data_IF_678557145283
#
_entry.id   IF_678557145283
#
_cell.length_a   1.000
_cell.length_b   1.000
_cell.length_c   1.000
_cell.angle_alpha   90.00
_cell.angle_beta   90.00
_cell.angle_gamma   90.00
#
_symmetry.space_group_name_H-M   'P 1'
#
loop_
_entity.id
_entity.type
_entity.pdbx_description
1 polymer ?
#
# COMPACT_ATOMS: atom_id res chain seq x y z
N UNK A 1 3.46 39.14 8.39
CA UNK A 1 2.25 38.65 9.26
C UNK A 1 1.59 37.67 8.43
N UNK A 2 1.96 36.61 8.87
CA UNK A 2 1.31 35.42 7.81
C UNK A 2 0.03 35.49 8.81
N UNK A 3 -1.37 35.31 7.78
CA UNK A 3 -2.18 36.02 8.26
C UNK A 3 -3.67 35.20 8.92
N UNK A 4 -4.37 35.70 10.42
CA UNK A 4 -4.71 35.07 10.95
C UNK A 4 -5.37 34.09 10.77
N UNK A 5 -6.33 34.61 9.29
CA UNK A 5 -7.29 33.85 8.45
C UNK A 5 -6.25 32.66 8.37
N UNK A 6 -5.13 32.33 7.54
CA UNK A 6 -4.25 31.60 7.35
C UNK A 6 -3.74 30.56 8.27
N UNK A 7 -4.24 31.04 9.44
CA UNK A 7 -3.90 29.93 10.58
C UNK A 7 -4.87 29.38 10.94
N UNK A 8 -5.99 30.16 10.66
CA UNK A 8 -7.33 29.52 11.75
C UNK A 8 -7.45 28.46 10.12
N UNK A 9 -7.07 28.84 8.85
CA UNK A 9 -7.72 27.73 7.69
C UNK A 9 -6.90 26.79 7.89
N UNK A 10 -5.51 26.96 8.05
CA UNK A 10 -4.48 26.10 8.47
C UNK A 10 -4.70 25.15 10.14
N UNK A 11 -5.43 25.64 11.18
CA UNK A 11 -5.53 24.81 11.79
C UNK A 11 -7.19 23.98 12.00
N UNK A 12 -8.14 24.78 10.81
CA UNK A 12 -9.08 24.52 10.87
C UNK A 12 -9.21 22.94 9.29
N UNK A 13 -8.12 23.56 8.94
CA UNK A 13 -7.48 22.32 7.82
C UNK A 13 -6.46 21.14 7.82
N UNK A 14 -6.15 21.00 9.11
CA UNK A 14 -5.33 19.89 9.63
C UNK A 14 -6.29 18.60 9.20
N UNK A 15 -5.42 17.74 7.91
CA UNK A 15 -6.08 16.69 7.51
C UNK A 15 -5.55 15.83 8.15
N UNK A 16 -6.22 14.45 9.20
CA UNK A 16 -4.88 13.85 9.70
C UNK A 16 -5.07 12.75 8.80
N UNK A 17 -3.27 11.79 8.70
CA UNK A 17 -3.01 11.18 7.70
C UNK A 17 -2.81 9.99 8.68
N UNK A 18 -2.40 8.86 7.75
CA UNK A 18 -1.93 7.80 8.28
C UNK A 18 -0.83 7.14 7.40
N UNK A 19 0.34 7.15 8.36
CA UNK A 19 1.52 6.96 7.48
C UNK A 19 1.99 5.72 8.30
N UNK A 20 2.74 4.74 7.11
CA UNK A 20 2.97 3.08 7.60
C UNK A 20 4.24 2.93 6.74
N UNK A 21 5.81 2.56 7.85
CA UNK A 21 6.93 1.95 7.24
C UNK A 21 7.02 1.01 7.66
N UNK A 22 7.34 -0.13 6.97
CA UNK A 22 7.72 -1.69 7.13
C UNK A 22 8.83 -1.79 6.42
N UNK A 23 9.30 -2.93 6.53
CA UNK A 23 10.62 -3.99 6.12
C UNK A 23 11.58 -4.83 7.50
N UNK A 24 12.02 -4.77 6.91
CA UNK A 24 13.03 -6.38 7.55
C UNK A 24 13.40 -5.47 8.60
N UNK A 25 13.75 -6.44 9.69
CA UNK A 25 15.11 -6.16 10.04
C UNK A 25 16.25 -4.91 10.17
N UNK A 26 16.17 -4.49 10.84
CA UNK A 26 17.80 -3.38 10.24
C UNK A 26 17.25 -2.70 9.15
N UNK A 27 15.98 -3.06 8.29
CA UNK A 27 15.79 -1.78 7.63
C UNK A 27 15.73 -0.47 7.79
N UNK A 28 15.77 0.71 8.95
CA UNK A 28 15.79 1.77 9.34
C UNK A 28 14.38 1.94 9.64
N UNK A 29 13.36 1.48 9.36
CA UNK A 29 11.59 1.93 9.74
C UNK A 29 11.53 2.47 11.11
N UNK A 30 12.26 2.08 12.10
CA UNK A 30 11.98 3.06 13.24
C UNK A 30 12.60 4.13 13.84
N UNK A 31 13.84 4.15 12.70
CA UNK A 31 14.51 5.63 12.61
C UNK A 31 13.60 6.51 11.87
N UNK A 32 12.77 5.88 10.79
CA UNK A 32 11.88 6.95 10.08
C UNK A 32 10.41 7.37 10.85
N UNK A 33 10.37 6.52 11.70
CA UNK A 33 9.45 6.75 12.64
C UNK A 33 9.88 8.30 13.89
N UNK A 34 10.97 7.71 14.22
CA UNK A 34 11.32 8.93 14.60
C UNK A 34 11.78 10.29 14.35
N UNK A 35 12.56 10.07 13.44
CA UNK A 35 12.40 11.49 12.48
C UNK A 35 10.71 12.07 12.64
N UNK A 36 10.35 11.57 11.84
CA UNK A 36 8.64 12.21 12.23
C UNK A 36 8.80 12.45 13.39
N UNK A 37 8.56 12.07 14.35
CA UNK A 37 8.52 12.38 15.80
C UNK A 37 9.23 14.01 16.24
N UNK A 38 10.57 13.72 15.94
CA UNK A 38 11.78 15.09 16.25
C UNK A 38 11.14 15.74 15.35
N UNK A 39 10.70 15.52 14.19
CA UNK A 39 10.44 16.88 13.41
C UNK A 39 8.96 17.58 13.92
N UNK A 40 8.13 16.85 14.21
CA UNK A 40 6.74 17.48 14.85
C UNK A 40 6.99 17.91 16.51
N UNK A 41 8.41 17.76 17.58
CA UNK A 41 8.63 17.88 18.48
C UNK A 41 9.05 19.26 18.22
N UNK A 42 10.24 19.61 17.46
CA UNK A 42 10.72 20.52 16.29
C UNK A 42 9.64 21.81 16.20
N UNK A 43 8.64 21.34 15.49
CA UNK A 43 7.58 22.20 15.28
C UNK A 43 6.32 22.55 16.28
N UNK A 44 7.01 22.13 17.48
CA UNK A 44 6.35 22.36 19.34
C UNK A 44 4.86 21.50 19.13
N UNK A 45 4.68 20.94 18.03
CA UNK A 45 3.50 19.33 17.94
C UNK A 45 3.17 18.88 19.18
N UNK A 46 2.14 18.64 20.15
CA UNK A 46 1.84 17.64 21.00
C UNK A 46 1.71 16.35 20.19
N UNK A 47 2.48 15.54 20.97
CA UNK A 47 2.62 13.62 20.18
C UNK A 47 2.53 13.20 21.36
N UNK A 48 1.98 11.77 20.89
CA UNK A 48 2.26 11.11 21.95
C UNK A 48 2.57 9.52 21.27
N UNK A 49 3.35 8.64 21.99
CA UNK A 49 3.60 7.28 21.47
C UNK A 49 2.96 6.36 22.53
N UNK A 50 2.42 5.28 21.36
CA UNK A 50 2.05 3.93 21.45
C UNK A 50 2.95 2.71 21.87
N UNK A 51 2.86 2.11 23.47
CA UNK A 51 3.70 0.88 23.27
C UNK A 51 3.05 -0.44 23.37
N UNK A 52 3.52 -1.16 22.95
CA UNK A 52 2.65 -2.51 22.98
C UNK A 52 2.89 -3.18 24.41
N UNK A 53 1.72 -3.97 24.47
CA UNK A 53 0.48 -3.28 25.00
C UNK A 53 -0.57 -3.21 26.32
N UNK A 54 -0.97 -1.97 26.52
CA UNK A 54 -2.58 -1.63 26.80
C UNK A 54 -3.68 -2.26 25.52
N UNK A 55 -4.61 -2.90 25.45
CA UNK A 55 -5.12 -3.13 24.83
C UNK A 55 -5.90 -2.02 24.07
N UNK A 56 -5.87 -2.19 22.71
CA UNK A 56 -5.90 -1.54 21.50
C UNK A 56 -7.69 -0.69 21.93
N UNK A 57 -8.50 -1.06 22.49
CA UNK A 57 -9.52 -0.38 22.75
C UNK A 57 -9.97 0.95 23.64
N UNK A 58 -8.61 1.01 25.04
CA UNK A 58 -8.24 1.88 25.95
C UNK A 58 -7.28 2.86 24.95
N UNK A 59 -6.56 2.73 23.80
CA UNK A 59 -5.99 3.33 23.26
C UNK A 59 -6.18 5.14 22.94
N UNK A 60 -7.50 4.58 22.36
CA UNK A 60 -8.49 6.10 22.25
C UNK A 60 -8.73 7.14 23.82
N UNK A 61 -8.83 6.42 24.73
CA UNK A 61 -9.31 6.89 25.99
C UNK A 61 -7.91 7.42 27.02
N UNK A 62 -6.62 6.86 26.32
CA UNK A 62 -5.59 7.28 26.77
C UNK A 62 -4.74 9.01 26.27
N UNK A 63 -5.63 8.99 25.20
CA UNK A 63 -4.73 10.06 23.87
C UNK A 63 -5.53 11.18 24.72
N UNK A 64 -4.53 12.24 24.89
CA UNK A 64 -4.59 13.92 25.03
C UNK A 64 -5.49 14.47 24.16
N UNK A 65 -6.87 14.77 24.15
CA UNK A 65 -7.69 15.40 23.13
C UNK A 65 -6.62 16.76 22.13
N UNK A 66 -5.51 17.08 22.76
CA UNK A 66 -4.93 18.09 22.09
C UNK A 66 -3.66 17.15 21.43
N UNK A 67 -3.54 16.26 21.26
CA UNK A 67 -2.67 15.67 20.51
C UNK A 67 -2.81 15.44 18.88
N UNK A 68 -2.07 15.72 18.36
CA UNK A 68 -1.38 16.21 17.13
C UNK A 68 -0.71 15.36 16.07
N UNK A 69 0.06 14.17 17.14
CA UNK A 69 0.60 13.33 15.80
C UNK A 69 0.47 12.11 17.22
N UNK A 70 0.55 11.01 16.57
CA UNK A 70 0.34 9.12 17.40
C UNK A 70 1.43 8.67 16.54
N UNK A 71 2.14 8.64 17.42
CA UNK A 71 3.45 7.28 16.95
C UNK A 71 3.22 5.96 17.49
N UNK A 72 3.46 5.01 16.32
CA UNK A 72 3.07 3.37 17.12
C UNK A 72 4.62 2.59 16.38
N UNK A 73 5.35 2.01 16.90
CA UNK A 73 6.03 1.19 17.00
C UNK A 73 5.77 -0.26 17.39
N UNK A 74 6.91 -1.23 16.68
CA UNK A 74 6.39 -2.82 16.66
C UNK A 74 4.75 -2.88 16.73
N UNK A 75 3.92 -2.20 15.54
CA UNK A 75 2.92 -2.03 15.48
C UNK A 75 2.27 -4.21 15.45
N UNK A 76 3.27 -4.74 14.70
CA UNK A 76 3.09 -6.14 14.59
C UNK A 76 2.65 -7.09 15.72
N UNK A 77 2.72 -6.13 17.27
CA UNK A 77 2.39 -7.17 18.54
C UNK A 77 1.38 -6.69 19.04
N UNK A 78 0.35 -5.76 18.22
CA UNK A 78 -1.18 -5.65 18.47
C UNK A 78 -1.90 -6.43 17.57
N UNK A 79 -3.59 -6.76 18.21
CA UNK A 79 -4.04 -7.24 16.99
C UNK A 79 -4.76 -6.39 16.02
N UNK A 80 -5.62 -7.08 15.33
CA UNK A 80 -6.02 -6.75 13.88
C UNK A 80 -7.22 -4.96 14.24
N UNK A 81 -7.60 -4.70 15.49
CA UNK A 81 -8.45 -3.87 15.52
C UNK A 81 -7.60 -2.41 15.57
N UNK A 82 -6.07 -2.64 15.86
CA UNK A 82 -5.40 -1.62 15.71
C UNK A 82 -5.66 -0.60 14.08
N UNK A 83 -5.88 -1.38 13.31
CA UNK A 83 -6.05 -0.52 12.14
C UNK A 83 -7.45 -0.01 12.16
N UNK A 84 -8.66 -0.18 12.61
CA UNK A 84 -9.45 0.38 12.79
C UNK A 84 -9.80 1.95 13.67
N UNK A 85 -8.99 1.79 14.85
CA UNK A 85 -8.54 2.67 15.67
C UNK A 85 -7.45 3.92 14.92
N UNK A 86 -6.26 3.23 14.42
CA UNK A 86 -5.35 4.44 13.69
C UNK A 86 -6.34 5.01 12.67
N UNK A 87 -6.79 4.25 11.70
CA UNK A 87 -8.08 4.79 10.71
C UNK A 87 -8.92 5.80 11.14
N UNK A 88 -9.76 5.88 12.54
CA UNK A 88 -10.42 6.90 13.30
C UNK A 88 -9.73 7.81 13.76
N UNK A 89 -8.39 7.57 14.50
CA UNK A 89 -7.29 8.49 14.83
C UNK A 89 -7.15 9.14 13.53
N UNK A 90 -7.04 9.08 12.10
CA UNK A 90 -6.34 9.62 11.33
C UNK A 90 -7.78 10.74 10.23
N UNK A 91 -9.06 9.60 10.74
CA UNK A 91 -10.07 10.16 9.72
C UNK A 91 -11.27 11.35 11.14
N UNK A 92 -11.75 10.66 12.19
CA UNK A 92 -12.80 11.17 12.85
C UNK A 92 -11.72 12.24 13.50
N UNK A 93 -10.79 11.98 14.52
CA UNK A 93 -10.10 12.79 15.03
C UNK A 93 -9.26 13.75 14.47
N UNK A 94 -8.72 13.50 13.20
CA UNK A 94 -7.71 14.38 12.82
C UNK A 94 -6.25 14.61 13.04
N UNK A 95 -5.85 13.48 13.76
CA UNK A 95 -4.62 13.24 13.97
C UNK A 95 -3.51 12.36 13.06
N UNK A 96 -2.52 13.03 12.59
CA UNK A 96 -1.14 12.50 11.86
C UNK A 96 -1.07 11.62 12.79
N UNK A 97 -0.80 9.89 12.29
CA UNK A 97 -0.33 8.49 12.65
C UNK A 97 0.66 8.29 11.55
N UNK A 98 1.91 7.77 12.44
CA UNK A 98 2.85 7.31 11.99
C UNK A 98 3.46 5.81 12.88
N UNK A 99 3.37 5.03 12.01
CA UNK A 99 3.16 3.41 12.53
C UNK A 99 4.68 2.91 12.15
N UNK A 100 5.17 2.34 12.60
CA UNK A 100 6.37 1.22 12.18
C UNK A 100 6.29 -0.45 12.87
N UNK A 101 6.68 -1.21 12.02
CA UNK A 101 6.60 -2.36 12.14
C UNK A 101 6.82 -3.51 11.30
N UNK A 102 7.30 -4.50 11.81
CA UNK A 102 7.18 -6.09 10.63
C UNK A 102 6.10 -6.47 9.96
N UNK A 103 6.27 -6.86 8.60
CA UNK A 103 5.17 -7.48 7.36
C UNK A 103 5.35 -8.34 7.70
N UNK A 104 6.34 -8.93 8.19
CA UNK A 104 6.74 -10.14 8.13
C UNK A 104 7.09 -10.99 9.28
N UNK A 105 7.01 -11.70 9.80
CA UNK A 105 8.08 -12.22 10.87
C UNK A 105 9.22 -12.96 10.17
N UNK A 106 10.18 -12.96 11.49
CA UNK A 106 11.29 -14.33 10.96
C UNK A 106 10.94 -15.70 9.77
N UNK A 107 9.83 -16.42 10.48
CA UNK A 107 9.38 -17.14 9.27
C UNK A 107 8.79 -16.94 8.07
N UNK A 108 8.62 -15.70 7.51
CA UNK A 108 8.15 -15.22 6.56
C UNK A 108 6.63 -15.33 6.27
N UNK A 109 6.07 -14.93 7.84
CA UNK A 109 4.63 -15.36 7.97
C UNK A 109 4.06 -13.63 8.08
N UNK A 110 2.82 -13.03 7.60
CA UNK A 110 2.39 -11.78 8.14
C UNK A 110 1.84 -11.68 9.55
N UNK A 111 2.25 -10.74 10.03
CA UNK A 111 3.04 -9.90 11.25
C UNK A 111 1.60 -9.85 11.83
N UNK A 112 1.30 -10.11 12.89
CA UNK A 112 -0.07 -8.68 13.29
C UNK A 112 -1.01 -8.15 12.15
N UNK A 113 -1.18 -6.74 12.50
CA UNK A 113 -2.23 -6.00 11.40
C UNK A 113 -1.55 -5.23 10.46
N UNK A 114 -0.02 -5.32 10.14
CA UNK A 114 0.80 -5.07 9.26
C UNK A 114 -0.06 -4.93 8.25
N UNK A 115 0.13 -6.10 6.95
CA UNK A 115 -0.54 -6.48 6.57
C UNK A 115 -1.74 -5.43 5.51
N UNK A 116 -2.89 -5.42 6.96
CA UNK A 116 -4.10 -4.72 6.43
C UNK A 116 -3.73 -3.08 6.87
N UNK A 117 -2.87 -2.59 7.69
CA UNK A 117 -2.26 -1.13 7.88
C UNK A 117 -1.71 -0.87 6.81
N UNK A 118 -0.62 -1.80 6.04
CA UNK A 118 -0.18 -1.30 4.73
C UNK A 118 -1.13 -0.91 3.59
N UNK A 119 -2.55 -1.34 3.40
CA UNK A 119 -3.33 -0.90 2.54
C UNK A 119 -4.21 0.46 3.38
N UNK A 120 -4.74 0.12 4.29
CA UNK A 120 -5.25 1.08 4.67
C UNK A 120 -4.80 2.46 5.31
N UNK A 121 -3.23 2.49 4.93
CA UNK A 121 -2.58 3.90 5.10
C UNK A 121 -2.82 4.68 3.95
N UNK A 122 -2.40 5.98 4.15
CA UNK A 122 -2.23 6.93 2.90
C UNK A 122 -1.00 6.88 2.52
N UNK A 123 0.32 6.48 3.03
CA UNK A 123 1.60 6.37 2.70
C UNK A 123 1.60 5.03 3.72
N UNK A 124 2.17 4.49 2.30
CA UNK A 124 2.94 2.85 3.20
C UNK A 124 4.09 2.49 2.38
N UNK A 125 5.24 2.95 3.23
CA UNK A 125 6.90 2.62 2.31
C UNK A 125 6.85 1.65 3.19
N UNK A 126 7.58 0.11 2.23
CA UNK A 126 8.12 -1.33 2.36
C UNK A 126 9.95 0.08 2.25
N UNK A 127 10.20 -0.47 3.23
CA UNK A 127 11.93 -0.58 3.25
C UNK A 127 12.66 -1.36 2.68
N UNK A 128 12.88 -1.33 1.55
CA UNK A 128 14.02 -2.05 0.91
C UNK A 128 15.57 -2.13 0.81
N UNK A 129 15.84 -0.77 1.28
CA UNK A 129 16.88 -0.33 0.21
C UNK A 129 17.77 -0.97 1.49
N UNK A 130 18.16 -2.09 2.37
CA UNK A 130 19.05 -2.50 2.90
C UNK A 130 19.85 -3.77 1.78
N UNK A 131 20.94 -3.86 2.20
CA UNK A 131 21.79 -5.21 1.30
C UNK A 131 21.46 -6.86 1.90
N UNK A 132 21.33 -8.09 1.39
CA UNK A 132 21.35 -9.13 2.17
C UNK A 132 22.56 -9.21 2.99
N UNK A 133 22.59 -10.14 4.04
CA UNK A 133 23.40 -9.97 5.17
C UNK A 133 23.65 -11.31 4.78
N UNK A 134 23.13 -12.03 3.90
CA UNK A 134 23.93 -13.29 3.45
C UNK A 134 25.28 -12.87 2.87
N UNK A 135 26.71 -13.74 3.73
CA UNK A 135 28.00 -13.22 3.22
C UNK A 135 27.82 -12.91 1.66
N UNK A 136 28.93 -12.15 0.53
CA UNK A 136 28.83 -11.63 -0.93
C UNK A 136 27.35 -12.30 -1.07
N UNK A 137 26.26 -11.80 -1.33
CA UNK A 137 25.11 -11.44 -1.73
C UNK A 137 24.92 -9.73 -1.85
N UNK A 138 24.11 -9.55 -3.24
CA UNK A 138 23.99 -8.28 -3.09
C UNK A 138 22.83 -7.45 -3.40
N UNK A 139 21.78 -8.78 -3.41
CA UNK A 139 20.07 -8.45 -3.63
C UNK A 139 19.65 -7.85 -2.33
N UNK A 140 18.59 -6.84 -2.58
CA UNK A 140 17.76 -6.04 -1.92
C UNK A 140 17.80 -7.12 -0.59
N UNK A 141 17.58 -6.53 0.65
CA UNK A 141 17.00 -7.44 1.42
C UNK A 141 15.24 -6.89 1.88
N UNK A 142 14.56 -8.02 1.85
CA UNK A 142 13.15 -7.99 2.15
C UNK A 142 12.49 -9.11 2.82
N UNK A 143 13.52 -9.62 3.79
CA UNK A 143 13.16 -10.59 4.61
C UNK A 143 13.72 -10.40 6.32
N UNK A 144 13.70 -11.06 7.06
CA UNK A 144 14.29 -11.02 7.89
C UNK A 144 14.55 -12.42 8.32
N UNK A 145 15.66 -13.13 8.53
CA UNK A 145 16.44 -14.51 8.61
C UNK A 145 17.18 -14.56 10.28
N UNK A 146 16.21 -15.60 10.87
CA UNK A 146 16.72 -16.03 12.41
C UNK A 146 18.09 -16.68 12.14
N UNK A 147 18.90 -16.83 12.58
CA UNK A 147 20.25 -17.74 12.94
C UNK A 147 20.70 -17.99 14.22
N UNK A 148 20.78 -19.31 13.91
CA UNK A 148 21.20 -19.80 15.54
C UNK A 148 22.82 -19.20 16.15
N UNK A 149 22.27 -19.35 17.26
CA UNK A 149 23.83 -19.04 18.22
C UNK A 149 25.19 -19.96 17.45
N UNK A 150 26.02 -20.27 17.19
CA UNK A 150 27.35 -21.00 17.40
C UNK A 150 28.57 -20.42 17.76
N UNK A 151 28.88 -21.23 18.70
CA UNK A 151 30.05 -21.10 19.52
C UNK A 151 29.85 -20.12 20.76
N UNK A 152 28.70 -19.83 21.24
CA UNK A 152 28.47 -18.40 22.36
C UNK A 152 28.24 -17.78 22.09
N UNK A 153 27.83 -17.32 20.50
CA UNK A 153 27.43 -15.39 20.11
C UNK A 153 25.70 -15.97 20.41
N UNK A 154 25.06 -14.61 20.77
CA UNK A 154 23.87 -14.65 20.66
C UNK A 154 23.02 -15.50 19.54
N UNK A 155 21.70 -16.04 19.53
CA UNK A 155 20.91 -15.59 18.44
C UNK A 155 21.07 -14.15 17.77
N UNK A 156 20.60 -14.21 16.11
CA UNK A 156 21.01 -12.80 15.62
C UNK A 156 19.68 -13.09 14.53
N UNK A 157 19.03 -11.55 14.22
CA UNK A 157 18.15 -11.28 13.41
C UNK A 157 18.71 -10.43 12.24
N UNK A 158 18.91 -10.67 11.34
CA UNK A 158 19.35 -9.99 9.88
C UNK A 158 18.54 -9.87 9.01
N UNK A 159 18.81 -9.44 8.21
CA UNK A 159 18.14 -8.54 6.67
C UNK A 159 18.34 -9.54 5.71
N UNK A 160 17.47 -10.48 4.95
CA UNK A 160 18.32 -11.37 3.84
C UNK A 160 17.08 -10.83 2.82
N UNK A 161 17.58 -11.01 1.00
CA UNK A 161 16.47 -11.28 0.25
C UNK A 161 15.76 -12.63 0.56
N UNK A 162 14.58 -12.63 -0.10
CA UNK A 162 13.81 -13.05 -0.70
C UNK A 162 14.80 -14.72 -0.97
N UNK A 163 15.52 -14.34 -2.10
CA UNK A 163 16.50 -16.21 -2.21
C UNK A 163 16.95 -16.92 -0.65
N UNK A 164 17.60 -15.75 -0.43
CA UNK A 164 18.24 -16.69 1.45
C UNK A 164 17.35 -16.32 2.83
N UNK A 165 16.42 -16.49 2.12
CA UNK A 165 15.54 -16.45 3.56
C UNK A 165 14.78 -17.54 3.64
N UNK A 166 15.25 -18.80 4.41
CA UNK A 166 14.08 -19.85 5.27
C UNK A 166 13.73 -19.53 6.60
N UNK A 167 12.63 -20.28 6.56
CA UNK A 167 11.86 -20.28 7.71
C UNK A 167 12.24 -20.76 8.83
N UNK A 168 12.68 -21.82 8.68
CA UNK A 168 13.77 -22.38 9.58
C UNK A 168 15.00 -21.51 9.90
N UNK A 169 15.58 -21.69 11.04
CA UNK A 169 16.83 -20.82 11.63
C UNK A 169 17.73 -21.36 10.97
N UNK A 170 19.17 -20.73 10.81
CA UNK A 170 20.26 -21.43 10.25
C UNK A 170 21.69 -20.85 10.77
N UNK A 171 22.72 -21.77 10.23
CA UNK A 171 23.82 -20.98 10.43
C UNK A 171 24.29 -19.55 9.21
N UNK A 172 25.41 -18.69 10.18
CA UNK A 172 26.03 -17.32 8.93
C UNK A 172 26.88 -18.06 8.18
N UNK A 173 26.68 -19.05 7.42
CA UNK A 173 27.11 -19.60 6.34
C UNK A 173 27.77 -19.06 5.19
N UNK A 174 29.29 -19.22 4.68
CA UNK A 174 29.59 -18.87 3.11
C UNK A 174 28.48 -19.39 2.36
N UNK A 175 27.86 -19.09 1.27
CA UNK A 175 27.43 -20.07 0.14
C UNK A 175 28.05 -19.76 -0.84
N UNK A 176 28.45 -21.26 -1.47
CA UNK A 176 29.48 -21.16 -2.64
C UNK A 176 29.07 -20.73 -4.00
N UNK A 177 27.27 -20.91 -3.93
CA UNK A 177 26.35 -20.71 -5.05
C UNK A 177 25.83 -19.40 -5.28
N UNK A 178 27.05 -18.34 -5.86
CA UNK A 178 26.87 -17.06 -5.74
C UNK A 178 26.23 -16.71 -7.36
N UNK A 179 25.93 -17.68 -8.42
CA UNK A 179 26.09 -17.08 -10.06
C UNK A 179 24.95 -17.72 -10.48
N UNK A 180 24.29 -19.14 -9.94
CA UNK A 180 23.70 -19.83 -10.99
C UNK A 180 21.98 -19.52 -11.40
N UNK A 181 21.44 -18.56 -10.79
CA UNK A 181 20.46 -17.63 -11.03
C UNK A 181 20.10 -16.35 -10.60
N UNK A 182 19.33 -15.62 -11.46
CA UNK A 182 18.54 -14.47 -10.85
C UNK A 182 17.47 -14.86 -9.82
N UNK A 183 17.38 -13.67 -8.96
CA UNK A 183 16.97 -13.54 -8.14
C UNK A 183 15.45 -12.94 -8.47
N UNK A 184 14.12 -14.02 -8.45
CA UNK A 184 13.26 -13.46 -8.59
C UNK A 184 12.78 -11.76 -7.56
N UNK A 185 11.95 -11.77 -8.89
CA UNK A 185 10.75 -10.31 -7.31
C UNK A 185 9.07 -10.72 -7.04
N UNK A 186 8.81 -10.27 -6.09
CA UNK A 186 7.93 -9.58 -6.06
C UNK A 186 7.20 -8.49 -5.95
N UNK A 187 6.94 -7.38 -6.87
CA UNK A 187 6.71 -5.78 -6.54
C UNK A 187 5.07 -5.53 -7.07
N UNK A 188 4.97 -5.11 -5.72
CA UNK A 188 3.20 -4.91 -5.62
C UNK A 188 3.37 -3.24 -6.24
N UNK A 189 2.35 -2.86 -7.04
CA UNK A 189 1.61 -1.28 -7.25
C UNK A 189 0.40 -1.50 -6.74
N UNK A 190 0.39 -0.12 -5.37
CA UNK A 190 -1.29 -0.72 -5.09
C UNK A 190 -1.37 0.94 -5.38
N UNK A 191 -3.21 1.12 -4.83
CA UNK A 191 -3.87 2.74 -4.89
C UNK A 191 -5.06 2.29 -5.15
N UNK A 192 -5.52 3.86 -5.08
CA UNK A 192 -6.93 3.68 -5.36
C UNK A 192 -7.44 4.04 -7.24
N UNK A 193 -8.60 4.23 -7.50
CA UNK A 193 -9.00 4.29 -8.39
C UNK A 193 -8.08 5.69 -9.15
N UNK A 194 -8.05 5.64 -10.43
CA UNK A 194 -7.22 7.09 -11.07
C UNK A 194 -5.61 7.77 -10.52
N UNK A 195 -5.09 6.47 -9.55
CA UNK A 195 -3.69 6.40 -9.44
C UNK A 195 -2.67 6.27 -10.35
N UNK A 196 -2.72 5.79 -11.59
CA UNK A 196 -1.79 5.50 -12.64
C UNK A 196 -1.16 4.29 -12.46
N UNK A 197 -1.74 2.72 -11.37
CA UNK A 197 -1.52 2.05 -11.56
C UNK A 197 -1.27 0.60 -12.74
N UNK A 198 -1.87 0.90 -13.82
CA UNK A 198 -1.82 0.09 -14.86
C UNK A 198 -1.18 0.95 -15.91
N UNK A 199 -0.83 1.81 -15.49
CA UNK A 199 0.03 3.10 -16.55
C UNK A 199 1.43 2.72 -16.07
N UNK A 200 1.91 2.46 -14.46
CA UNK A 200 2.84 1.93 -13.79
C UNK A 200 3.61 0.63 -14.33
N UNK A 201 2.50 -0.61 -14.45
CA UNK A 201 2.53 -1.26 -14.25
C UNK A 201 3.11 -1.57 -15.92
N UNK A 202 2.48 -1.17 -17.16
CA UNK A 202 2.66 -1.04 -19.06
C UNK A 202 3.73 -0.37 -18.25
N UNK A 203 4.51 0.68 -17.85
CA UNK A 203 5.96 1.11 -17.92
C UNK A 203 6.58 0.39 -17.51
N UNK A 204 7.10 -0.69 -16.45
CA UNK A 204 7.73 -1.69 -15.98
C UNK A 204 7.65 -2.95 -16.58
N UNK A 205 6.65 -3.33 -17.34
CA UNK A 205 6.55 -4.13 -18.23
C UNK A 205 7.39 -3.56 -19.80
N UNK A 206 7.25 -2.68 -20.52
CA UNK A 206 7.64 -1.98 -21.51
C UNK A 206 9.41 -1.83 -21.04
N UNK A 207 9.91 -1.82 -20.23
CA UNK A 207 11.21 -1.57 -19.42
C UNK A 207 12.36 -2.69 -19.71
N UNK A 208 10.88 -4.12 -19.20
CA UNK A 208 11.53 -5.39 -19.30
C UNK A 208 11.49 -5.63 -20.44
N UNK A 209 10.16 -5.54 -21.38
CA UNK A 209 10.65 -5.99 -22.77
C UNK A 209 11.81 -5.24 -23.52
N UNK A 210 12.25 -3.82 -23.29
CA UNK A 210 13.44 -2.96 -24.09
C UNK A 210 14.97 -3.57 -23.61
N UNK A 211 14.67 -4.72 -22.36
CA UNK A 211 15.87 -4.77 -22.36
C UNK A 211 16.19 -6.67 -22.30
N UNK A 212 14.85 -6.88 -23.29
CA UNK A 212 15.18 -8.08 -24.07
C UNK A 212 14.59 -9.01 -22.80
N UNK A 213 13.61 -9.15 -22.44
CA UNK A 213 12.99 -9.78 -20.97
C UNK A 213 12.25 -10.55 -22.10
N UNK A 214 11.48 -11.65 -21.80
CA UNK A 214 9.86 -12.28 -22.04
C UNK A 214 9.03 -11.82 -21.31
N UNK A 215 8.06 -11.44 -21.80
CA UNK A 215 6.99 -10.63 -20.96
C UNK A 215 5.80 -11.64 -20.84
N UNK A 216 5.05 -11.67 -19.77
CA UNK A 216 3.03 -12.12 -20.25
C UNK A 216 2.85 -11.31 -19.17
N UNK A 217 1.54 -10.61 -19.60
CA UNK A 217 0.68 -9.57 -18.93
C UNK A 217 -0.34 -10.57 -18.56
N UNK A 218 -1.73 -10.50 -17.46
CA UNK A 218 -2.54 -10.97 -17.26
C UNK A 218 -3.65 -10.33 -16.40
N UNK A 219 -5.11 -10.17 -16.30
CA UNK A 219 -6.01 -9.43 -15.87
C UNK A 219 -7.07 -10.45 -15.42
N UNK A 220 -7.75 -10.23 -14.56
CA UNK A 220 -8.93 -11.15 -14.42
C UNK A 220 -10.16 -10.99 -15.46
N UNK A 221 -10.57 -12.14 -16.30
CA UNK A 221 -12.03 -11.88 -17.01
C UNK A 221 -12.81 -11.46 -15.96
N UNK A 222 -13.30 -10.66 -16.11
CA UNK A 222 -14.30 -10.19 -15.18
C UNK A 222 -15.80 -10.11 -16.04
N UNK A 223 -16.42 -11.51 -15.88
CA UNK A 223 -17.74 -11.88 -16.32
C UNK A 223 -18.80 -11.14 -16.76
N UNK A 224 -20.07 -11.34 -17.88
CA UNK A 224 -20.57 -10.53 -18.18
C UNK A 224 -21.56 -10.11 -17.46
N UNK A 225 -22.23 -10.78 -16.19
CA UNK A 225 -22.46 -10.54 -14.73
C UNK A 225 -22.09 -9.44 -14.51
N UNK A 226 -20.84 -8.56 -14.79
CA UNK A 226 -20.97 -7.39 -14.11
C UNK A 226 -20.16 -6.34 -15.05
N UNK A 227 -20.38 -6.74 -16.28
CA UNK A 227 -20.45 -6.10 -17.68
C UNK A 227 -21.96 -5.85 -18.15
N UNK A 228 -22.98 -5.67 -17.62
CA UNK A 228 -24.12 -5.19 -18.04
C UNK A 228 -24.49 -4.33 -17.80
N UNK A 229 -23.70 -3.18 -17.45
CA UNK A 229 -23.44 -1.72 -16.93
C UNK A 229 -21.75 -1.11 -17.68
N UNK A 230 -21.23 -1.64 -18.62
CA UNK A 230 -20.20 -0.92 -19.00
C UNK A 230 -19.73 0.16 -20.43
N UNK A 231 -19.35 1.36 -19.50
CA UNK A 231 -18.80 2.53 -20.45
C UNK A 231 -17.35 2.25 -20.08
N UNK A 232 -16.54 2.16 -21.11
CA UNK A 232 -15.38 1.95 -21.68
C UNK A 232 -13.99 2.98 -20.50
N UNK A 233 -12.98 1.95 -20.26
CA UNK A 233 -12.12 2.29 -19.29
C UNK A 233 -11.54 3.87 -20.54
N UNK A 234 -10.96 4.74 -19.48
CA UNK A 234 -10.23 5.50 -19.88
C UNK A 234 -8.77 5.82 -19.99
N UNK A 235 -8.64 5.74 -21.16
CA UNK A 235 -6.55 5.91 -21.42
C UNK A 235 -6.31 5.13 -21.82
N UNK A 236 -5.99 5.31 -23.47
CA UNK A 236 -5.91 4.54 -24.78
C UNK A 236 -4.06 3.91 -25.01
N UNK A 237 -3.33 3.16 -23.36
CA UNK A 237 -2.53 2.70 -22.91
C UNK A 237 -3.03 1.33 -22.84
N UNK A 238 -2.68 0.59 -24.46
CA UNK A 238 -3.11 -0.94 -24.39
C UNK A 238 -1.81 -1.82 -24.14
N UNK A 239 -1.39 -2.52 -23.48
CA UNK A 239 -0.46 -3.29 -23.07
C UNK A 239 -1.03 -4.69 -23.71
N UNK A 240 -0.97 -5.75 -24.22
CA UNK A 240 -1.35 -6.99 -24.69
C UNK A 240 -1.69 -7.64 -23.71
N UNK A 241 -2.72 -7.88 -22.57
CA UNK A 241 -3.01 -8.53 -21.45
C UNK A 241 -4.00 -10.15 -21.66
N UNK A 242 -3.67 -10.96 -21.33
CA UNK A 242 -4.60 -12.13 -21.49
C UNK A 242 -5.48 -12.44 -20.44
N UNK A 243 -6.77 -12.34 -20.52
CA UNK A 243 -8.10 -12.51 -19.82
C UNK A 243 -7.91 -13.64 -19.23
N UNK A 244 -7.97 -14.15 -17.55
CA UNK A 244 -7.91 -15.38 -17.33
C UNK A 244 -9.00 -15.47 -16.30
N UNK A 245 -10.03 -16.61 -16.21
CA UNK A 245 -11.22 -16.34 -15.61
C UNK A 245 -10.54 -16.89 -14.10
N UNK A 246 -9.62 -17.15 -13.56
CA UNK A 246 -8.88 -17.64 -12.57
C UNK A 246 -7.63 -17.76 -12.54
N UNK A 247 -6.76 -17.98 -11.41
CA UNK A 247 -5.48 -18.03 -11.40
C UNK A 247 -5.04 -19.82 -11.41
N UNK A 248 -5.85 -20.64 -11.42
CA UNK A 248 -5.52 -21.70 -12.04
C UNK A 248 -5.32 -21.94 -13.75
N UNK A 249 -6.38 -21.01 -14.40
CA UNK A 249 -5.83 -20.99 -15.84
C UNK A 249 -5.05 -19.77 -15.84
N UNK A 250 -4.76 -18.94 -15.20
CA UNK A 250 -3.09 -18.17 -15.04
C UNK A 250 -1.77 -19.09 -15.21
N UNK A 251 -1.66 -19.81 -14.13
CA UNK A 251 -0.67 -20.65 -13.86
C UNK A 251 -0.31 -21.25 -15.13
N UNK A 252 -1.75 -21.73 -15.79
CA UNK A 252 -1.36 -22.63 -16.63
C UNK A 252 -0.96 -22.14 -18.11
N UNK A 253 -1.25 -21.10 -18.26
CA UNK A 253 -1.23 -19.92 -19.45
C UNK A 253 0.27 -19.69 -19.31
N UNK A 254 1.08 -19.51 -17.79
CA UNK A 254 2.50 -18.85 -18.07
C UNK A 254 3.64 -19.89 -18.57
N UNK A 255 3.91 -19.47 -19.70
CA UNK A 255 5.43 -20.11 -20.29
C UNK A 255 6.32 -20.36 -19.67
N UNK A 256 7.13 -21.59 -20.16
CA UNK A 256 8.32 -21.75 -19.43
C UNK A 256 9.39 -20.48 -19.46
N UNK A 257 9.72 -20.30 -20.43
CA UNK A 257 10.32 -18.88 -20.86
C UNK A 257 10.03 -17.80 -20.39
N UNK A 258 9.44 -17.67 -19.76
CA UNK A 258 8.70 -15.91 -19.56
C UNK A 258 9.65 -15.72 -17.89
N UNK A 259 9.93 -14.46 -18.31
CA UNK A 259 11.08 -13.86 -17.20
C UNK A 259 10.05 -12.55 -16.70
N UNK A 260 9.60 -11.41 -16.86
CA UNK A 260 8.40 -10.65 -16.25
C UNK A 260 7.14 -11.48 -16.44
N UNK A 261 5.94 -11.28 -15.23
CA UNK A 261 4.89 -11.32 -15.38
C UNK A 261 3.88 -10.17 -14.66
N UNK A 262 2.95 -9.50 -15.68
CA UNK A 262 2.21 -8.73 -14.84
C UNK A 262 1.36 -9.38 -14.75
N UNK A 263 0.61 -8.97 -13.52
CA UNK A 263 -1.01 -9.42 -12.83
C UNK A 263 -1.66 -8.30 -12.65
N UNK A 264 -2.58 -7.38 -13.71
CA UNK A 264 -3.21 -6.23 -13.64
C UNK A 264 -4.60 -6.72 -12.80
N UNK A 265 -5.49 -5.56 -11.95
CA UNK A 265 -6.75 -5.79 -11.71
C UNK A 265 -6.66 -7.05 -10.43
N UNK A 266 -5.57 -7.13 -9.25
CA UNK A 266 -5.11 -8.74 -8.68
C UNK A 266 -6.41 -8.43 -7.53
N UNK A 267 -6.81 -7.69 -7.19
CA UNK A 267 -8.18 -7.08 -6.10
C UNK A 267 -9.28 -8.24 -6.67
N UNK A 268 -9.15 -8.51 -7.88
CA UNK A 268 -10.48 -9.32 -8.16
C UNK A 268 -9.85 -11.04 -8.62
N UNK A 269 -8.58 -11.44 -7.86
CA UNK A 269 -8.56 -13.17 -8.01
C UNK A 269 -8.49 -13.19 -6.66
N UNK A 270 -8.80 -14.60 -6.58
CA UNK A 270 -8.91 -15.27 -5.11
C UNK A 270 -7.84 -14.89 -4.46
N UNK A 271 -7.69 -15.78 -3.48
CA UNK A 271 -5.89 -15.64 -2.57
C UNK A 271 -5.25 -16.60 -2.66
N UNK A 272 -5.60 -17.73 -3.64
CA UNK A 272 -4.59 -18.15 -4.32
C UNK A 272 -3.43 -17.45 -4.94
N UNK A 273 -4.07 -16.30 -5.42
CA UNK A 273 -3.11 -15.35 -6.51
C UNK A 273 -1.52 -14.98 -5.61
N UNK A 274 -2.14 -14.84 -4.49
CA UNK A 274 -0.79 -14.51 -3.13
C UNK A 274 0.50 -15.56 -3.48
N UNK A 275 -0.29 -16.89 -3.32
CA UNK A 275 0.95 -18.22 -3.61
C UNK A 275 1.28 -18.21 -4.95
N UNK A 276 0.64 -18.45 -5.84
CA UNK A 276 1.49 -18.19 -7.24
C UNK A 276 1.76 -17.20 -7.39
N UNK A 277 1.90 -15.75 -6.92
CA UNK A 277 3.01 -14.47 -7.01
C UNK A 277 4.54 -15.15 -6.62
N UNK A 278 4.44 -15.78 -5.43
CA UNK A 278 5.16 -15.87 -4.36
C UNK A 278 5.86 -17.43 -4.85
N UNK A 279 5.21 -18.17 -5.50
CA UNK A 279 6.15 -19.31 -6.44
C UNK A 279 6.55 -18.93 -7.48
N UNK A 280 6.26 -18.30 -8.54
CA UNK A 280 6.66 -17.54 -9.16
C UNK A 280 7.84 -17.04 -9.34
N UNK A 281 7.78 -15.72 -8.06
CA UNK A 281 8.87 -15.23 -7.53
C UNK A 281 10.11 -16.07 -7.41
N UNK A 282 9.66 -17.02 -6.02
CA UNK A 282 10.74 -17.75 -5.63
C UNK A 282 11.36 -18.69 -6.69
N UNK A 283 10.93 -18.98 -8.29
CA UNK A 283 11.21 -19.62 -8.81
C UNK A 283 12.02 -18.64 -10.30
N UNK A 284 12.44 -17.68 -9.54
CA UNK A 284 13.47 -16.70 -10.29
C UNK A 284 13.01 -15.24 -11.33
N UNK A 285 11.26 -15.70 -10.97
CA UNK A 285 10.65 -14.61 -12.30
C UNK A 285 10.54 -13.40 -11.23
N UNK A 286 10.24 -12.33 -11.76
CA UNK A 286 9.82 -10.96 -11.64
C UNK A 286 8.67 -10.84 -12.30
N UNK A 287 7.29 -10.88 -10.63
CA UNK A 287 6.72 -10.51 -10.64
C UNK A 287 5.70 -9.20 -9.94
N UNK A 288 5.53 -8.36 -11.20
CA UNK A 288 4.58 -6.82 -11.20
C UNK A 288 2.99 -7.34 -10.71
N UNK A 289 2.79 -7.14 -9.84
CA UNK A 289 1.16 -7.62 -9.07
C UNK A 289 0.49 -5.54 -9.22
N UNK A 290 -0.28 -5.30 -9.55
CA UNK A 290 -0.86 -4.01 -9.72
C UNK A 290 -2.71 -4.51 -9.25
N UNK A 291 -3.06 -3.39 -7.90
CA UNK A 291 -4.39 -3.50 -7.61
C UNK A 291 -4.86 -2.44 -6.86
N UNK A 292 -6.07 -2.51 -6.67
CA UNK A 292 -7.04 -1.39 -5.60
C UNK A 292 -6.75 -2.33 -4.55
N UNK A 293 -5.71 -0.61 -3.75
CA UNK A 293 -5.79 -1.55 -1.96
C UNK A 293 -7.15 -1.09 -1.06
N UNK A 294 -7.68 -0.76 -1.67
CA UNK A 294 -8.66 -0.43 -0.69
C UNK A 294 -10.30 -0.38 -1.86
N UNK A 295 -11.47 -0.93 -0.99
CA UNK A 295 -12.07 -1.18 -1.73
C UNK A 295 -13.25 -0.14 -1.31
N UNK A 296 -14.51 0.40 -2.21
CA UNK A 296 -15.19 1.81 -2.07
C UNK A 296 -15.44 2.22 -0.47
N UNK A 297 -15.73 1.23 0.58
CA UNK A 297 -15.93 1.69 1.70
C UNK A 297 -14.58 1.60 2.71
N UNK A 298 -13.77 2.01 1.39
CA UNK A 298 -12.29 2.08 2.38
C UNK A 298 -11.61 1.13 3.18
N UNK A 299 -11.79 -0.33 3.23
CA UNK A 299 -11.44 -1.47 3.51
C UNK A 299 -10.57 -2.40 2.57
N UNK A 300 -9.68 -3.18 3.50
CA UNK A 300 -8.91 -3.42 2.20
C UNK A 300 -9.42 -4.58 1.39
N UNK A 301 -8.90 -4.86 0.13
CA UNK A 301 -9.37 -5.39 -1.07
C UNK A 301 -8.98 -6.65 -1.13
N UNK A 302 -9.81 -7.75 -1.37
CA UNK A 302 -9.23 -9.01 -1.28
C UNK A 302 -7.92 -9.67 -0.95
N UNK A 303 -6.94 -10.08 -2.24
CA UNK A 303 -5.73 -10.78 -1.31
C UNK A 303 -4.45 -9.54 -1.53
N UNK A 304 -5.11 -8.41 -1.18
CA UNK A 304 -3.98 -6.91 -1.83
C UNK A 304 -3.13 -6.92 -0.54
N UNK A 305 -4.03 -7.01 0.64
CA UNK A 305 -3.15 -6.93 1.92
C UNK A 305 -1.69 -7.84 1.87
N UNK A 306 -1.98 -9.63 2.06
CA UNK A 306 -1.00 -10.41 1.83
C UNK A 306 -0.19 -10.21 0.68
N UNK A 307 -0.54 -9.79 -0.19
CA UNK A 307 0.15 -9.51 -1.65
C UNK A 307 1.52 -8.30 -1.05
N UNK A 308 1.34 -7.19 -0.11
CA UNK A 308 1.86 -6.43 0.18
C UNK A 308 2.81 -6.66 1.40
N UNK A 309 2.01 -7.74 1.84
CA UNK A 309 3.20 -7.68 3.19
C UNK A 309 4.44 -9.40 2.59
N UNK A 310 3.91 -9.95 1.14
CA UNK A 310 5.15 -10.83 0.85
C UNK A 310 5.77 -10.31 -0.63
N UNK A 311 5.16 -8.62 -0.79
CA UNK A 311 5.91 -8.44 -1.76
C UNK A 311 7.13 -7.84 -1.43
N UNK A 312 8.14 -8.00 -2.18
CA UNK A 312 9.82 -7.48 -1.71
C UNK A 312 9.79 -5.54 -2.32
N UNK A 313 8.70 -5.20 -2.82
CA UNK A 313 8.89 -4.07 -3.48
C UNK A 313 7.41 -3.74 -3.18
N UNK A 314 7.27 -2.28 -2.54
CA UNK A 314 5.79 -1.96 -2.92
C UNK A 314 5.89 -0.17 -3.28
N UNK A 315 4.97 -0.07 -4.16
CA UNK A 315 4.89 1.13 -5.12
C UNK A 315 3.35 1.62 -4.92
N UNK A 316 2.44 2.42 -3.34
CA UNK A 316 1.44 2.97 -3.38
C UNK A 316 1.68 4.34 -4.17
N UNK A 317 0.52 4.35 -4.96
CA UNK A 317 0.17 5.20 -6.10
C UNK A 317 -1.32 6.28 -5.48
N UNK A 318 -0.68 7.54 -5.31
CA UNK A 318 -1.87 8.48 -4.65
C UNK A 318 -2.27 9.32 -6.01
N UNK A 319 -3.74 9.58 -6.14
CA UNK A 319 -4.59 10.25 -7.18
C UNK A 319 -4.45 11.72 -6.84
N UNK A 320 -5.08 12.68 -7.57
CA UNK A 320 -5.23 13.71 -7.07
C UNK A 320 -6.98 13.61 -6.57
N UNK A 321 -7.44 14.39 -5.60
CA UNK A 321 -8.48 14.67 -5.16
C UNK A 321 -9.40 15.18 -5.65
N UNK A 322 -10.81 14.44 -6.46
CA UNK A 322 -11.50 14.97 -7.35
C UNK A 322 -12.39 15.52 -6.49
N UNK A 323 -12.88 15.96 -5.21
CA UNK A 323 -14.13 16.56 -4.54
C UNK A 323 -13.68 18.28 -4.95
N UNK A 324 -14.52 18.85 -5.39
CA UNK A 324 -14.40 20.13 -5.74
C UNK A 324 -14.01 20.97 -3.92
N UNK A 325 -12.77 21.96 -4.91
CA UNK A 325 -12.14 22.63 -3.83
C UNK A 325 -11.30 22.27 -2.85
N UNK A 326 -11.02 20.57 -2.68
CA UNK A 326 -10.13 20.00 -2.44
C UNK A 326 -8.70 20.28 -2.25
N UNK A 327 -8.56 20.54 -3.86
CA UNK A 327 -7.07 20.24 -4.33
C UNK A 327 -5.76 20.03 -4.13
N UNK A 328 -6.63 18.81 -3.01
CA UNK A 328 -5.37 17.44 -1.98
C UNK A 328 -4.54 17.04 -3.13
N UNK A 329 -3.39 16.53 -3.22
CA UNK A 329 -2.78 15.73 -4.88
C UNK A 329 -2.19 13.77 -3.51
N UNK A 330 -3.16 13.76 -2.51
CA UNK A 330 -2.74 12.62 -1.74
C UNK A 330 -4.41 11.77 -1.68
N UNK A 331 -4.60 11.73 -2.68
CA UNK A 331 -5.99 10.72 -2.91
C UNK A 331 -5.67 9.04 -2.31
N UNK A 332 -6.04 8.68 -1.45
CA UNK A 332 -5.96 7.49 -1.21
C UNK A 332 -7.12 6.52 -0.86
N UNK A 333 -8.12 6.95 -1.35
CA UNK A 333 -9.59 6.15 -1.40
C UNK A 333 -10.22 6.41 -2.84
N UNK A 334 -10.97 5.11 -3.06
CA UNK A 334 -11.89 5.61 -3.99
C UNK A 334 -13.52 6.03 -3.79
N UNK A 335 -13.78 6.85 -3.95
CA UNK A 335 -15.50 7.26 -3.52
C UNK A 335 -16.30 6.65 -4.77
N UNK A 336 -17.23 5.92 -4.11
CA UNK A 336 -18.63 5.51 -4.70
C UNK A 336 -19.58 6.62 -5.14
N UNK A 337 -20.25 7.10 -5.87
CA UNK A 337 -21.29 7.61 -6.17
C UNK A 337 -22.32 7.29 -7.00
N UNK A 338 -23.63 7.31 -6.43
CA UNK A 338 -25.19 6.77 -6.96
C UNK A 338 -25.92 8.08 -7.43
N UNK A 339 -25.66 8.92 -8.61
CA UNK A 339 -26.48 9.59 -8.90
C UNK A 339 -26.22 10.88 -7.91
N UNK A 340 -24.78 11.38 -8.20
CA UNK A 340 -23.77 11.82 -7.26
C UNK A 340 -23.80 11.92 -5.43
N UNK A 341 -24.81 11.18 -5.23
CA UNK A 341 -24.87 10.62 -3.88
C UNK A 341 -23.72 9.61 -3.49
N UNK A 342 -22.87 10.18 -2.32
CA UNK A 342 -21.95 8.86 -1.80
C UNK A 342 -22.82 7.55 -1.43
N UNK A 343 -22.34 6.01 -2.08
CA UNK A 343 -22.80 4.69 -2.36
C UNK A 343 -22.93 4.66 -0.37
N UNK A 344 -23.74 3.76 -0.20
CA UNK A 344 -24.63 3.30 1.30
C UNK A 344 -23.61 2.54 1.01
N UNK A 345 -23.49 1.85 2.24
CA UNK A 345 -22.59 0.81 3.11
C UNK A 345 -22.98 -0.14 2.58
N UNK A 346 -24.25 -0.77 2.52
CA UNK A 346 -25.19 -1.85 2.18
C UNK A 346 -24.89 -2.34 0.37
N UNK A 347 -24.61 -1.13 -0.41
CA UNK A 347 -24.24 -1.51 -1.78
C UNK A 347 -23.30 -2.95 -2.76
N UNK A 348 -23.97 -3.15 -2.87
CA UNK A 348 -22.70 -4.29 -4.00
C UNK A 348 -21.15 -4.14 -3.83
N UNK A 349 -20.32 -5.07 -3.76
CA UNK A 349 -18.43 -4.64 -3.50
C UNK A 349 -18.13 -4.31 -4.99
N UNK A 350 -18.62 -5.21 -6.05
CA UNK A 350 -18.14 -4.57 -7.27
C UNK A 350 -19.38 -4.44 -7.85
N UNK A 351 -19.03 -3.02 -8.50
CA UNK A 351 -19.67 -2.56 -9.44
C UNK A 351 -19.16 -1.66 -10.51
N UNK A 352 -18.80 -2.14 -11.62
CA UNK A 352 -18.13 -1.63 -13.25
C UNK A 352 -18.80 -0.56 -13.49
N UNK A 353 -17.56 0.57 -13.17
CA UNK A 353 -18.45 1.80 -14.06
C UNK A 353 -16.76 2.66 -14.08
N UNK A 354 -16.24 3.34 -14.76
CA UNK A 354 -15.25 4.09 -14.53
C UNK A 354 -15.65 5.30 -14.23
N UNK A 355 -15.32 6.11 -14.87
CA UNK A 355 -15.30 7.66 -14.15
C UNK A 355 -16.67 8.28 -13.96
N UNK A 356 -17.69 7.55 -14.46
CA UNK A 356 -19.22 8.18 -14.19
C UNK A 356 -19.63 7.78 -12.84
N UNK A 357 -19.51 6.95 -11.85
CA UNK A 357 -19.54 6.69 -10.86
C UNK A 357 -18.53 5.80 -9.34
N UNK A 358 -17.12 6.71 -9.71
CA UNK A 358 -16.01 6.94 -9.02
C UNK A 358 -15.45 7.93 -9.30
N UNK A 359 -14.56 8.31 -8.27
CA UNK A 359 -13.79 9.39 -8.11
C UNK A 359 -12.96 9.12 -6.98
N UNK A 360 -11.70 9.57 -6.89
CA UNK A 360 -10.46 9.42 -5.94
C UNK A 360 -10.49 10.48 -5.12
N UNK A 361 -10.73 10.18 -3.84
CA UNK A 361 -10.62 11.20 -2.96
C UNK A 361 -9.69 11.11 -1.80
N UNK A 362 -9.51 12.09 -1.05
CA UNK A 362 -8.84 12.25 -0.07
C UNK A 362 -9.26 11.37 1.13
N UNK A 363 -8.59 10.91 2.30
CA UNK A 363 -9.49 10.26 3.52
C UNK A 363 -10.24 11.06 4.05
N UNK A 364 -10.23 12.31 3.70
CA UNK A 364 -11.07 13.56 4.60
C UNK A 364 -12.39 13.45 3.93
N UNK A 365 -12.39 13.47 2.41
CA UNK A 365 -13.73 13.58 1.59
C UNK A 365 -14.60 12.46 0.70
N UNK A 366 -13.59 11.41 1.51
CA UNK A 366 -14.05 9.82 1.42
C UNK A 366 -15.48 9.86 2.29
N UNK A 367 -16.54 9.08 1.70
CA UNK A 367 -17.94 9.14 2.36
C UNK A 367 -18.56 7.71 2.37
N UNK A 368 -19.11 7.38 3.04
CA UNK A 368 -19.71 6.30 2.69
C UNK A 368 -21.20 6.79 3.35
N UNK A 369 -22.36 6.62 2.30
CA UNK A 369 -23.63 7.04 2.31
C UNK A 369 -23.94 8.63 2.98
N UNK A 370 -25.15 9.14 3.26
CA UNK A 370 -25.30 10.17 4.01
C UNK A 370 -25.66 11.13 2.61
N UNK A 371 -26.50 12.66 3.36
CA UNK A 371 -26.79 13.44 2.07
C UNK A 371 -25.67 13.92 0.76
N UNK A 372 -25.88 14.48 -0.17
CA UNK A 372 -24.73 15.05 -1.05
C UNK A 372 -24.08 16.25 0.04
N UNK A 373 -23.12 17.21 -0.10
CA UNK A 373 -22.53 18.00 0.40
C UNK A 373 -23.24 18.98 -0.24
N UNK A 374 -23.72 19.94 0.00
CA UNK A 374 -24.04 21.04 -0.89
C UNK A 374 -22.83 21.66 -1.72
N UNK A 375 -22.64 21.91 -2.45
CA UNK A 375 -21.71 22.48 -3.95
C UNK A 375 -21.23 23.52 -3.06
N UNK A 376 -19.87 23.63 -2.81
CA UNK A 376 -19.18 24.84 -2.21
C UNK A 376 -19.65 25.84 -3.95
N UNK A 377 -20.06 26.98 -3.45
CA UNK A 377 -20.17 28.24 -4.41
C UNK A 377 -19.10 28.53 -5.09
N UNK A 378 -19.06 28.27 -6.32
CA UNK A 378 -18.25 29.03 -7.23
C UNK A 378 -16.97 30.03 -6.70
N UNK A 379 -16.19 29.76 -6.53
CA UNK A 379 -15.44 30.64 -6.04
C UNK A 379 -15.12 31.76 -7.21
N UNK A 380 -15.73 33.07 -7.57
CA UNK A 380 -16.00 34.24 -8.14
C UNK A 380 -14.44 33.83 -8.70
N UNK A 381 -14.12 33.64 -10.12
CA UNK A 381 -12.82 33.76 -10.50
C UNK A 381 -12.86 35.27 -11.16
N UNK A 382 -11.70 36.09 -10.11
CA UNK A 382 -11.50 37.74 -10.48
C UNK A 382 -11.20 37.50 -12.27
N UNK A 383 -12.19 38.05 -13.10
CA UNK A 383 -11.58 38.42 -13.58
C UNK A 383 -10.27 39.78 -14.34
N UNK A 384 -9.36 39.00 -14.04
CA UNK A 384 -8.38 39.80 -14.24
C UNK A 384 -8.88 41.18 -16.09
N UNK A 385 -8.81 42.05 -15.33
CA UNK A 385 -9.05 43.09 -16.64
C UNK A 385 -7.88 43.17 -17.47
N UNK A 386 -8.04 43.28 -18.60
CA UNK A 386 -7.44 43.24 -19.77
C UNK A 386 -6.88 44.75 -19.78
N UNK A 387 -5.91 45.07 -19.01
CA UNK A 387 -5.33 46.62 -19.68
C UNK A 387 -4.11 46.69 -18.65
N UNK A 388 -2.84 45.83 -19.68
CA UNK A 388 -1.81 46.76 -20.00
C UNK A 388 -0.36 45.65 -20.13
#
# INVERSE_FOLDING_TARGET
>A
MINERYREDREHQRLGSLTVYCGPTHSGKTKKLEAEAERAQRQGRRMQRLAAPPDANQLTDQLDPATELVTVDDAQLYDDRLVDVLNDLATVHRVDVVVAGWELDYTGRPAGPMPELMCAADVALKLDDGVCAQPGCRNLASRTQRFFAVNGTPERFLPVCRRHHTAEPRSQAFQEVWFDEPSGSLDLISGCMFSGKTQELIRRLDQARYAGSTIQAFKPALDDRYAIAAVASHREIRFPAIAVPDVAALAEQVQDDTRVIGIDEAQFFGQEIVALAEELANRGRHVIVAGLDLDFLARPFGPMPLLAAYADRLTKLQASCQYPGCGSHQASRTQRLLDGVPAPADGPLVVIGGAAIHQARCRHDHRIGGPARSEPEPVPVAEESADL
#
